data_IF_670453439148
#
_entry.id   IF_670453439148
#
_cell.length_a   1.000
_cell.length_b   1.000
_cell.length_c   1.000
_cell.angle_alpha   90.00
_cell.angle_beta   90.00
_cell.angle_gamma   90.00
#
_symmetry.space_group_name_H-M   'P 1'
#
loop_
_entity.id
_entity.type
_entity.pdbx_description
1 polymer ?
#
# COMPACT_ATOMS: atom_id res chain seq x y z
N UNK A 1 8.65 22.94 -44.03
CA UNK A 1 9.43 22.24 -43.61
C UNK A 1 10.55 22.58 -42.49
N UNK A 2 9.60 22.12 -41.02
CA UNK A 2 11.00 22.33 -40.15
C UNK A 2 10.11 21.77 -38.83
N UNK A 3 9.78 20.52 -38.56
CA UNK A 3 9.49 19.94 -37.00
C UNK A 3 10.80 19.90 -36.16
N UNK A 4 11.81 20.86 -35.97
CA UNK A 4 12.69 20.29 -34.97
C UNK A 4 12.55 20.93 -33.52
N UNK A 5 12.35 20.29 -32.43
CA UNK A 5 12.63 20.10 -31.39
C UNK A 5 11.86 19.11 -30.52
N UNK A 6 12.24 17.97 -30.56
CA UNK A 6 11.92 16.79 -29.88
C UNK A 6 13.17 16.87 -28.52
N UNK A 7 12.47 17.36 -27.46
CA UNK A 7 12.25 16.57 -26.31
C UNK A 7 11.42 15.70 -26.10
N UNK A 8 11.66 14.86 -26.12
CA UNK A 8 11.10 13.85 -25.43
C UNK A 8 11.31 13.77 -24.13
N UNK A 9 11.00 14.60 -23.32
CA UNK A 9 10.83 14.00 -21.55
C UNK A 9 10.94 13.20 -21.27
N UNK A 10 11.65 12.18 -21.19
CA UNK A 10 11.92 10.63 -20.80
C UNK A 10 10.19 10.56 -20.21
N UNK A 11 9.23 9.61 -21.08
CA UNK A 11 8.05 8.90 -20.19
C UNK A 11 8.59 8.52 -18.59
N UNK A 12 9.28 9.17 -17.37
CA UNK A 12 9.18 8.31 -16.37
C UNK A 12 7.94 7.76 -16.14
N UNK A 13 7.70 6.75 -15.55
CA UNK A 13 6.45 6.12 -15.25
C UNK A 13 6.10 6.86 -14.46
N UNK A 14 4.77 7.24 -14.06
CA UNK A 14 4.02 8.06 -12.83
C UNK A 14 4.23 7.49 -11.35
N UNK A 15 4.83 8.04 -10.61
CA UNK A 15 5.18 7.26 -9.60
C UNK A 15 4.01 6.22 -8.65
N UNK A 16 4.43 4.94 -9.02
CA UNK A 16 3.53 4.02 -8.05
C UNK A 16 3.60 3.95 -6.87
N UNK A 17 2.28 3.69 -6.30
CA UNK A 17 1.84 3.56 -4.97
C UNK A 17 3.20 2.88 -4.00
N UNK A 18 3.84 1.99 -4.83
CA UNK A 18 5.32 1.74 -4.04
C UNK A 18 6.08 2.56 -3.92
N UNK A 19 6.11 3.30 -5.03
CA UNK A 19 7.43 4.52 -4.92
C UNK A 19 7.09 5.42 -4.11
N UNK A 20 5.69 5.63 -3.94
CA UNK A 20 5.10 6.79 -2.49
C UNK A 20 5.45 6.11 -1.03
N UNK A 21 5.42 4.68 -0.97
CA UNK A 21 5.66 3.75 0.27
C UNK A 21 7.20 4.10 0.42
N UNK A 22 8.14 3.27 -0.44
CA UNK A 22 9.55 3.76 -0.35
C UNK A 22 10.09 4.82 -0.32
N UNK A 23 9.14 6.31 -0.57
CA UNK A 23 9.82 7.47 -0.30
C UNK A 23 9.37 7.82 1.04
N UNK A 24 8.34 7.30 1.63
CA UNK A 24 7.82 7.81 2.97
C UNK A 24 8.30 6.98 4.22
N UNK A 25 8.93 5.63 3.29
CA UNK A 25 9.67 4.82 4.56
C UNK A 25 11.39 5.78 5.11
N UNK A 26 11.88 6.36 3.95
CA UNK A 26 13.06 6.77 3.79
C UNK A 26 13.00 8.02 4.50
N UNK A 27 11.96 9.04 4.61
CA UNK A 27 11.36 10.55 5.43
C UNK A 27 11.50 10.27 7.01
N UNK A 28 10.77 8.64 7.13
CA UNK A 28 10.60 7.69 8.31
C UNK A 28 12.17 8.10 8.78
N UNK A 29 12.64 6.76 8.07
CA UNK A 29 14.18 6.43 8.84
C UNK A 29 14.73 7.91 8.68
N UNK A 30 14.34 8.93 8.35
CA UNK A 30 15.82 10.13 8.03
C UNK A 30 15.10 11.21 9.26
N UNK A 31 14.09 10.85 9.76
CA UNK A 31 13.60 11.53 11.49
C UNK A 31 13.97 11.02 12.24
N UNK A 32 14.02 8.79 12.18
CA UNK A 32 14.02 8.51 13.58
C UNK A 32 15.94 8.42 13.96
N UNK A 33 16.11 8.92 12.74
CA UNK A 33 17.95 9.10 13.32
C UNK A 33 17.95 11.04 14.10
N UNK A 34 17.19 11.64 13.87
CA UNK A 34 16.48 12.78 14.26
C UNK A 34 16.44 12.67 15.74
N UNK A 35 15.01 11.47 16.06
CA UNK A 35 14.98 11.21 17.15
C UNK A 35 16.23 10.75 18.10
N UNK A 36 16.66 9.60 17.90
CA UNK A 36 18.17 8.91 18.34
C UNK A 36 18.84 9.89 19.18
N UNK A 37 19.57 10.54 18.05
CA UNK A 37 20.03 12.25 18.27
C UNK A 37 19.49 13.15 19.70
N UNK A 38 18.43 13.45 19.98
CA UNK A 38 17.94 13.98 20.79
C UNK A 38 17.60 13.08 22.12
N UNK A 39 17.32 11.98 21.66
CA UNK A 39 17.59 10.98 23.08
C UNK A 39 18.93 10.60 23.75
N UNK A 40 19.95 10.60 23.12
CA UNK A 40 21.28 10.76 23.22
C UNK A 40 21.68 11.87 23.96
N UNK A 41 21.69 13.20 23.78
CA UNK A 41 21.38 14.48 24.24
C UNK A 41 20.20 14.52 25.35
N UNK A 42 19.18 13.89 25.89
CA UNK A 42 18.08 13.73 26.46
C UNK A 42 19.29 12.86 28.23
N UNK A 43 19.86 11.85 27.65
CA UNK A 43 20.59 10.97 28.86
C UNK A 43 21.67 11.66 29.05
N UNK A 44 22.42 12.61 28.19
CA UNK A 44 23.48 13.70 28.67
C UNK A 44 22.92 14.84 29.72
N UNK A 45 21.91 14.48 29.61
CA UNK A 45 21.34 16.07 30.39
C UNK A 45 20.57 15.20 31.73
N UNK A 46 20.65 14.03 31.73
CA UNK A 46 20.18 13.28 32.82
C UNK A 46 20.89 13.31 33.83
N UNK A 47 22.61 12.25 33.46
CA UNK A 47 23.43 12.23 33.80
C UNK A 47 23.75 13.62 34.30
N UNK A 48 24.10 14.62 33.71
CA UNK A 48 24.58 16.09 34.35
C UNK A 48 23.75 16.57 35.56
N UNK A 49 22.46 16.51 35.12
CA UNK A 49 21.82 16.80 36.60
C UNK A 49 21.80 16.07 37.62
N UNK A 50 22.24 14.89 37.32
CA UNK A 50 21.84 13.66 38.63
C UNK A 50 23.40 13.79 39.60
N UNK A 51 25.10 14.99 38.69
CA UNK A 51 25.97 15.11 39.38
C UNK A 51 25.73 16.20 39.96
N UNK A 52 24.74 17.03 39.80
CA UNK A 52 24.50 18.87 40.53
C UNK A 52 23.21 18.57 41.56
N UNK A 53 23.57 19.56 42.49
CA UNK A 53 22.82 19.97 43.67
C UNK A 53 21.53 20.85 42.91
N UNK A 54 20.23 20.57 43.76
CA UNK A 54 19.70 21.71 43.49
C UNK A 54 20.00 23.10 43.30
N UNK A 55 19.22 23.53 42.52
CA UNK A 55 20.03 25.39 42.21
C UNK A 55 20.19 24.98 40.68
N UNK A 56 20.24 26.70 40.40
CA UNK A 56 20.30 27.43 39.15
C UNK A 56 21.23 26.48 38.11
N UNK A 57 22.43 26.12 38.21
CA UNK A 57 22.65 25.28 37.36
C UNK A 57 21.99 24.09 36.88
N UNK A 58 21.55 23.39 37.73
CA UNK A 58 20.85 21.94 37.44
C UNK A 58 18.94 22.68 36.89
N UNK A 59 18.54 23.51 37.06
CA UNK A 59 17.71 24.34 36.94
C UNK A 59 17.69 24.45 35.32
N UNK A 60 19.22 25.27 35.12
CA UNK A 60 18.96 25.77 33.59
C UNK A 60 19.21 24.53 32.55
N UNK A 61 20.22 23.68 33.28
CA UNK A 61 20.06 22.32 32.62
C UNK A 61 18.32 21.45 32.03
N UNK A 62 17.51 21.36 33.16
CA UNK A 62 16.54 21.03 33.31
C UNK A 62 15.84 22.12 32.06
N UNK A 63 15.58 23.08 31.66
CA UNK A 63 15.20 23.79 30.99
C UNK A 63 15.39 23.19 29.34
N UNK A 64 16.86 23.30 29.18
CA UNK A 64 17.51 22.39 28.06
C UNK A 64 16.91 21.12 27.41
N UNK A 65 17.22 20.34 28.71
CA UNK A 65 16.33 19.37 28.69
C UNK A 65 14.47 19.29 28.15
N UNK A 66 13.92 20.12 28.54
CA UNK A 66 12.74 20.24 28.58
C UNK A 66 12.40 20.66 26.98
N UNK A 67 13.30 21.55 26.45
CA UNK A 67 13.32 21.60 24.90
C UNK A 67 13.75 21.01 24.12
N UNK A 68 14.65 19.82 24.41
CA UNK A 68 14.52 18.74 24.10
C UNK A 68 13.88 18.08 23.69
N UNK A 69 13.40 17.42 24.71
CA UNK A 69 11.99 16.51 24.76
C UNK A 69 11.34 17.09 24.22
N UNK A 70 10.92 18.36 23.64
CA UNK A 70 9.47 18.92 23.36
C UNK A 70 10.11 18.61 21.70
N UNK A 71 11.06 18.87 21.16
CA UNK A 71 11.20 18.79 20.08
C UNK A 71 11.22 16.79 19.53
N UNK A 72 11.94 16.58 20.57
CA UNK A 72 11.52 14.74 20.66
C UNK A 72 10.65 14.39 20.28
N UNK A 73 9.70 15.00 20.96
CA UNK A 73 7.70 14.55 20.94
C UNK A 73 7.24 14.55 19.60
N UNK A 74 7.80 16.00 19.15
CA UNK A 74 7.17 16.55 17.38
C UNK A 74 7.37 16.07 16.51
N UNK A 75 8.86 15.23 16.42
CA UNK A 75 8.87 14.10 15.42
C UNK A 75 8.67 12.81 15.63
N UNK A 76 8.66 12.33 17.00
CA UNK A 76 7.70 11.18 17.33
C UNK A 76 6.10 11.38 16.42
N UNK A 77 5.50 12.29 17.08
CA UNK A 77 4.07 12.40 16.24
C UNK A 77 4.41 12.82 14.66
N UNK A 78 5.28 13.43 14.09
CA UNK A 78 5.93 13.58 12.57
C UNK A 78 5.76 12.21 12.29
N UNK A 79 6.47 11.00 12.79
CA UNK A 79 6.56 9.70 12.53
C UNK A 79 5.29 8.87 12.41
N UNK A 80 4.64 8.91 13.52
CA UNK A 80 3.34 8.46 13.72
C UNK A 80 2.01 8.48 12.81
N UNK A 81 2.37 9.99 11.93
CA UNK A 81 1.41 10.57 11.07
C UNK A 81 2.16 9.67 9.74
N UNK A 82 3.51 9.59 9.49
CA UNK A 82 3.62 8.61 7.93
C UNK A 82 4.02 7.41 8.29
N UNK A 83 3.81 6.97 9.56
CA UNK A 83 3.21 5.83 10.15
C UNK A 83 1.89 4.59 9.01
N UNK A 84 0.74 6.09 9.62
CA UNK A 84 -0.45 5.77 9.55
C UNK A 84 -0.37 6.26 7.80
N UNK A 85 0.08 6.76 7.38
CA UNK A 85 0.08 6.94 5.49
C UNK A 85 0.44 5.92 5.23
N UNK A 86 1.72 5.52 5.41
CA UNK A 86 1.74 4.26 5.17
C UNK A 86 1.45 3.19 4.89
N UNK A 87 0.63 2.58 6.26
CA UNK A 87 -0.15 1.42 6.67
C UNK A 87 -1.51 2.21 4.97
N UNK A 88 -1.87 2.88 5.48
CA UNK A 88 -3.49 3.09 4.31
C UNK A 88 -2.62 2.94 2.90
N UNK A 89 -1.20 3.43 2.45
CA UNK A 89 -1.06 2.39 1.34
C UNK A 89 -0.54 1.57 0.90
N UNK A 90 -0.42 0.89 2.10
CA UNK A 90 0.03 -0.44 1.98
C UNK A 90 -1.33 -1.67 1.81
N UNK A 91 -2.60 -1.36 2.66
CA UNK A 91 -3.89 -1.24 2.21
C UNK A 91 -4.44 -1.27 1.04
N UNK A 92 -4.26 -0.07 0.29
CA UNK A 92 -4.64 0.05 -1.29
C UNK A 92 -3.87 -1.01 -2.04
N UNK A 93 -2.38 -0.82 -1.47
CA UNK A 93 -1.52 -1.97 -2.67
C UNK A 93 -2.24 -3.27 -2.83
N UNK A 94 -2.04 -3.94 -1.56
CA UNK A 94 -2.56 -5.30 -1.30
C UNK A 94 -4.00 -5.42 -1.85
N UNK A 95 -5.07 -4.56 -2.08
CA UNK A 95 -6.62 -4.60 -2.10
C UNK A 95 -6.39 -4.37 -3.89
N UNK A 96 -5.11 -3.81 -4.17
CA UNK A 96 -4.93 -3.07 -5.94
C UNK A 96 -4.43 -4.75 -6.12
N UNK A 97 -3.73 -5.33 -5.73
CA UNK A 97 -3.25 -6.55 -6.03
C UNK A 97 -4.26 -8.09 -6.11
N UNK A 98 -4.94 -7.53 -5.30
CA UNK A 98 -6.17 -8.87 -4.91
C UNK A 98 -7.10 -9.03 -6.41
N UNK A 99 -7.18 -7.47 -6.33
CA UNK A 99 -7.89 -6.90 -7.85
C UNK A 99 -7.55 -7.93 -9.19
N UNK A 100 -6.25 -7.15 -9.48
CA UNK A 100 -5.61 -7.99 -10.43
C UNK A 100 -5.82 -9.27 -10.33
N UNK A 101 -5.34 -9.98 -9.41
CA UNK A 101 -5.34 -11.32 -9.57
C UNK A 101 -7.07 -12.09 -9.62
N UNK A 102 -7.70 -11.73 -9.36
CA UNK A 102 -9.43 -11.37 -9.41
C UNK A 102 -9.69 -11.17 -11.11
N UNK A 103 -8.87 -10.37 -11.23
CA UNK A 103 -9.15 -9.93 -12.97
C UNK A 103 -8.69 -11.10 -13.93
N UNK A 104 -7.43 -11.12 -13.84
CA UNK A 104 -6.74 -12.25 -14.39
C UNK A 104 -7.65 -13.91 -14.56
N UNK A 105 -8.39 -13.95 -13.01
CA UNK A 105 -9.03 -15.18 -13.05
C UNK A 105 -9.95 -15.30 -13.64
N UNK A 106 -10.79 -13.90 -13.96
CA UNK A 106 -12.13 -13.81 -14.51
C UNK A 106 -11.96 -14.23 -16.12
N UNK A 107 -10.61 -13.29 -16.59
CA UNK A 107 -10.34 -13.44 -17.91
C UNK A 107 -9.90 -14.83 -18.34
N UNK A 108 -9.31 -15.84 -17.52
CA UNK A 108 -8.64 -16.95 -17.57
C UNK A 108 -10.58 -18.03 -18.04
N UNK A 109 -10.77 -17.33 -17.10
CA UNK A 109 -12.32 -17.79 -17.04
C UNK A 109 -13.11 -18.03 -18.55
N UNK A 110 -13.30 -16.39 -19.11
CA UNK A 110 -13.98 -16.13 -19.88
C UNK A 110 -13.15 -16.98 -21.14
N UNK A 111 -11.49 -16.95 -21.39
CA UNK A 111 -11.16 -17.89 -22.08
C UNK A 111 -11.36 -19.40 -22.43
N UNK A 112 -11.53 -19.91 -21.20
CA UNK A 112 -11.53 -21.34 -21.05
C UNK A 112 -13.70 -21.49 -21.16
N UNK A 113 -13.93 -20.53 -20.70
CA UNK A 113 -15.82 -20.83 -21.54
C UNK A 113 -16.10 -20.38 -22.79
N UNK A 114 -14.77 -19.43 -23.34
CA UNK A 114 -15.20 -19.77 -25.02
C UNK A 114 -14.43 -20.88 -25.50
N UNK A 115 -13.97 -21.33 -25.16
CA UNK A 115 -13.13 -22.55 -25.41
C UNK A 115 -13.70 -24.31 -25.18
N UNK A 116 -14.80 -23.95 -24.29
CA UNK A 116 -15.87 -25.24 -23.89
C UNK A 116 -17.10 -24.79 -24.56
N UNK A 117 -17.54 -23.65 -24.66
CA UNK A 117 -18.52 -23.53 -25.79
C UNK A 117 -17.74 -23.80 -26.94
N UNK A 118 -16.57 -23.70 -27.78
CA UNK A 118 -16.23 -24.41 -28.99
C UNK A 118 -15.98 -25.20 -29.43
N UNK A 119 -15.59 -26.42 -28.41
CA UNK A 119 -15.48 -27.88 -28.20
C UNK A 119 -16.75 -28.82 -27.91
N UNK A 120 -17.88 -27.49 -26.84
CA UNK A 120 -18.81 -28.63 -26.41
C UNK A 120 -20.03 -28.21 -27.22
N UNK A 121 -20.10 -27.14 -28.13
CA UNK A 121 -21.43 -26.95 -29.00
C UNK A 121 -21.44 -27.15 -29.98
N UNK A 122 -20.46 -28.15 -30.36
CA UNK A 122 -20.92 -29.58 -31.11
C UNK A 122 -21.31 -30.61 -30.72
N UNK A 123 -21.75 -30.72 -29.92
CA UNK A 123 -23.00 -31.52 -28.98
C UNK A 123 -24.23 -31.00 -29.02
N UNK A 124 -24.50 -31.17 -30.35
CA UNK A 124 -26.07 -31.33 -30.57
C UNK A 124 -27.11 -30.77 -29.14
N UNK A 125 -27.38 -29.60 -29.26
CA UNK A 125 -28.21 -28.58 -28.78
C UNK A 125 -29.82 -29.06 -29.60
N UNK A 126 -29.89 -29.44 -30.68
CA UNK A 126 -30.42 -29.68 -32.01
C UNK A 126 -31.17 -30.76 -31.53
N UNK A 127 -30.35 -32.02 -30.60
CA UNK A 127 -30.86 -33.56 -30.32
C UNK A 127 -31.81 -33.74 -28.95
N UNK A 128 -31.79 -32.65 -28.36
CA UNK A 128 -32.64 -32.64 -27.10
C UNK A 128 -33.89 -32.18 -27.46
N UNK A 129 -34.49 -31.72 -29.13
CA UNK A 129 -36.13 -31.46 -28.82
C UNK A 129 -36.13 -32.64 -29.68
N UNK A 130 -36.16 -33.13 -30.10
CA UNK A 130 -36.50 -34.69 -30.76
C UNK A 130 -36.27 -35.86 -29.89
N UNK A 131 -36.51 -35.23 -29.25
CA UNK A 131 -36.70 -36.59 -27.77
C UNK A 131 -37.85 -36.45 -26.90
N UNK A 132 -38.09 -35.01 -27.01
CA UNK A 132 -39.33 -35.17 -25.98
C UNK A 132 -40.79 -35.03 -26.86
N UNK A 133 -40.63 -34.75 -27.90
CA UNK A 133 -42.00 -35.27 -28.96
C UNK A 133 -42.12 -37.03 -29.63
N UNK A 134 -41.89 -37.83 -28.72
CA UNK A 134 -41.91 -38.84 -28.97
C UNK A 134 -42.57 -39.83 -28.05
N UNK A 135 -43.39 -39.24 -27.23
CA UNK A 135 -44.48 -39.75 -26.26
C UNK A 135 -45.68 -40.16 -26.69
N UNK A 136 -45.66 -40.99 -27.28
CA UNK A 136 -47.24 -40.75 -27.74
C UNK A 136 -48.36 -40.96 -26.55
N UNK A 137 -49.39 -39.70 -27.14
CA UNK A 137 -50.67 -40.03 -25.90
C UNK A 137 -50.93 -41.10 -26.77
N UNK A 138 -50.86 -42.37 -25.50
CA UNK A 138 -51.69 -43.69 -25.88
C UNK A 138 -53.05 -43.76 -24.55
N UNK A 139 -54.08 -42.70 -25.17
CA UNK A 139 -55.08 -43.16 -24.54
C UNK A 139 -55.64 -44.60 -24.75
N UNK A 140 -55.91 -44.69 -23.34
CA UNK A 140 -56.83 -46.17 -23.45
C UNK A 140 -58.13 -46.20 -22.18
N UNK A 141 -59.10 -46.56 -22.85
CA UNK A 141 -60.35 -46.26 -21.87
C UNK A 141 -60.24 -47.04 -20.26
#
# INVERSE_FOLDING_TARGET
MNRIFGSSASKKPKPSLQDAINSTDARMASIEVKVRKLDAELVRYKEQMSKLRNGPGKDAIQQRALRTLKQKRMYEAQIAQLAQQTFNMESAALTTDNLRNTMATVDAMQVANKEMRKQYGKIDIDKIEARSSDFPTLGFH
#
